data_IF_507102121693
#
_entry.id   IF_507102121693
#
_cell.length_a   1.000
_cell.length_b   1.000
_cell.length_c   1.000
_cell.angle_alpha   90.00
_cell.angle_beta   90.00
_cell.angle_gamma   90.00
#
_symmetry.space_group_name_H-M   'P 1'
#
loop_
_entity.id
_entity.type
_entity.pdbx_description
1 polymer ?
#
# COMPACT_ATOMS: atom_id res chain seq x y z
N UNK A 1 -26.94 7.62 -4.57
CA UNK A 1 -26.49 7.45 -6.09
C UNK A 1 -25.47 6.30 -6.09
N UNK A 2 -25.84 5.34 -6.86
CA UNK A 2 -24.96 4.21 -7.41
C UNK A 2 -23.19 4.56 -7.23
N UNK A 3 -23.18 5.43 -7.46
CA UNK A 3 -21.76 5.89 -8.25
C UNK A 3 -20.88 6.39 -6.64
N UNK A 4 -21.75 6.84 -5.74
CA UNK A 4 -21.45 7.56 -4.81
C UNK A 4 -21.04 6.24 -3.74
N UNK A 5 -21.88 5.46 -3.92
CA UNK A 5 -21.75 4.06 -3.00
C UNK A 5 -20.88 3.19 -3.28
N UNK A 6 -20.41 3.22 -4.70
CA UNK A 6 -19.00 2.26 -5.53
C UNK A 6 -17.88 3.43 -5.07
N UNK A 7 -17.65 4.82 -4.76
CA UNK A 7 -17.16 5.39 -4.50
C UNK A 7 -16.46 5.19 -3.30
N UNK A 8 -17.66 5.38 -2.14
CA UNK A 8 -16.90 4.69 -0.52
C UNK A 8 -16.74 3.30 -0.24
N UNK A 9 -17.11 2.18 -1.18
CA UNK A 9 -16.73 1.12 -0.66
C UNK A 9 -15.11 1.01 -1.22
N UNK A 10 -15.11 1.44 -2.56
CA UNK A 10 -13.06 1.83 -2.92
C UNK A 10 -12.50 2.45 -1.83
N UNK A 11 -13.16 3.37 -1.47
CA UNK A 11 -12.16 4.53 -0.02
C UNK A 11 -12.25 3.59 0.87
N UNK A 12 -13.29 2.49 1.79
CA UNK A 12 -12.90 1.98 2.83
C UNK A 12 -11.92 1.12 2.34
N UNK A 13 -11.93 0.20 1.16
CA UNK A 13 -10.77 -0.59 0.82
C UNK A 13 -9.62 -0.24 1.02
N UNK A 14 -9.39 0.91 0.11
CA UNK A 14 -7.87 1.94 0.25
C UNK A 14 -7.60 2.19 1.86
N UNK A 15 -8.22 2.64 2.87
CA UNK A 15 -8.24 2.98 4.06
C UNK A 15 -7.46 1.53 5.03
N UNK A 16 -8.05 0.53 4.60
CA UNK A 16 -7.61 -0.83 5.34
C UNK A 16 -6.10 -1.35 4.86
N UNK A 17 -4.96 -0.62 3.54
CA UNK A 17 -4.20 -0.46 3.69
C UNK A 17 -3.35 0.35 4.26
N UNK A 18 -2.07 0.12 4.29
CA UNK A 18 -0.96 0.63 5.06
C UNK A 18 -1.34 1.97 4.51
N UNK A 19 -1.04 3.26 4.84
CA UNK A 19 -0.73 4.49 4.21
C UNK A 19 0.36 4.77 3.59
N UNK A 20 1.99 4.34 4.24
CA UNK A 20 2.99 4.40 3.80
C UNK A 20 3.24 3.52 2.26
N UNK A 21 2.80 2.48 2.66
CA UNK A 21 2.57 1.45 1.55
C UNK A 21 1.88 1.86 -0.01
N UNK A 22 0.80 2.13 0.43
CA UNK A 22 0.03 3.32 -0.26
C UNK A 22 0.85 4.25 -1.31
N UNK A 23 1.35 5.24 -0.24
CA UNK A 23 2.68 5.63 -0.83
C UNK A 23 3.39 5.76 -2.04
N UNK A 24 4.28 4.58 -1.18
CA UNK A 24 5.14 3.73 -2.44
C UNK A 24 4.79 2.98 -3.56
N UNK A 25 4.01 2.58 -3.18
CA UNK A 25 3.05 1.64 -4.60
C UNK A 25 2.59 3.01 -5.86
N UNK A 26 1.77 3.98 -5.20
CA UNK A 26 1.75 5.16 -6.08
C UNK A 26 2.97 5.49 -6.74
N UNK A 27 4.71 5.66 -6.22
CA UNK A 27 5.41 6.19 -6.83
C UNK A 27 5.80 5.30 -8.38
N UNK A 28 5.82 3.72 -7.54
CA UNK A 28 6.16 2.46 -8.39
C UNK A 28 5.31 2.81 -10.00
N UNK A 29 3.87 2.92 -9.02
CA UNK A 29 3.07 3.21 -10.69
C UNK A 29 3.17 4.32 -11.47
N UNK A 30 3.53 5.77 -10.95
CA UNK A 30 3.81 6.44 -12.11
C UNK A 30 5.39 6.39 -12.61
N UNK A 31 6.04 5.57 -12.44
CA UNK A 31 6.83 5.38 -13.37
C UNK A 31 6.72 4.41 -14.25
N UNK A 32 5.75 3.67 -14.15
CA UNK A 32 5.30 2.64 -15.47
C UNK A 32 5.12 3.66 -16.48
N UNK A 33 5.65 2.96 -17.82
CA UNK A 33 5.32 4.21 -18.97
C UNK A 33 6.16 5.38 -19.20
N UNK A 34 6.86 5.52 -18.56
CA UNK A 34 7.77 7.03 -18.36
C UNK A 34 9.35 6.54 -18.46
N UNK A 35 9.65 4.91 -17.95
CA UNK A 35 10.75 4.49 -18.10
C UNK A 35 10.95 3.07 -18.03
N UNK A 36 11.94 2.71 -18.77
CA UNK A 36 12.54 1.59 -19.19
C UNK A 36 11.88 0.29 -18.09
N UNK A 37 11.34 -0.82 -18.24
CA UNK A 37 11.09 -1.83 -17.45
C UNK A 37 12.18 -1.91 -16.13
N UNK A 38 13.30 -1.81 -16.51
CA UNK A 38 14.87 -2.38 -15.96
C UNK A 38 14.93 -1.44 -14.76
N UNK A 39 14.57 -0.14 -15.64
CA UNK A 39 14.94 0.77 -14.49
C UNK A 39 13.87 1.06 -13.33
N UNK A 40 12.45 0.57 -13.66
CA UNK A 40 10.97 0.63 -13.04
C UNK A 40 11.29 -1.09 -11.84
N UNK A 41 11.88 -1.88 -12.47
CA UNK A 41 11.69 -2.88 -11.45
C UNK A 41 12.95 -2.68 -10.39
N UNK A 42 13.88 -1.90 -10.67
CA UNK A 42 14.93 -1.39 -9.77
C UNK A 42 14.43 -0.60 -9.00
N UNK A 43 13.53 0.27 -8.91
CA UNK A 43 12.97 0.96 -8.77
C UNK A 43 11.98 0.75 -7.31
N UNK A 44 11.39 -0.19 -8.10
CA UNK A 44 10.12 -1.15 -7.21
C UNK A 44 10.37 -1.67 -6.15
N UNK A 45 12.33 -2.67 -6.44
CA UNK A 45 13.03 -3.16 -5.73
C UNK A 45 13.12 -1.94 -4.21
N UNK A 46 13.54 -1.25 -4.35
CA UNK A 46 14.31 0.04 -3.77
C UNK A 46 12.57 0.24 -2.44
N UNK A 47 11.70 0.55 -3.82
CA UNK A 47 10.58 0.68 -2.71
C UNK A 47 10.01 -0.15 -1.68
N UNK A 48 10.30 -1.24 -2.12
CA UNK A 48 9.74 -2.92 -1.53
C UNK A 48 10.53 -3.00 0.37
N UNK A 49 12.13 -2.94 0.27
CA UNK A 49 13.08 -3.14 0.81
C UNK A 49 12.66 -2.17 2.04
N UNK A 50 12.42 -0.12 1.24
CA UNK A 50 11.84 0.71 2.43
C UNK A 50 10.79 0.27 3.04
N UNK A 51 9.64 -0.10 2.46
CA UNK A 51 8.29 -0.55 3.35
C UNK A 51 8.94 -1.75 4.29
N UNK A 52 9.88 -2.67 3.98
CA UNK A 52 9.89 -3.91 4.99
C UNK A 52 10.75 -3.02 5.90
N UNK A 53 11.43 -2.14 6.03
CA UNK A 53 12.25 -1.60 7.14
C UNK A 53 11.16 -0.62 8.13
N UNK A 54 10.46 -0.32 7.26
CA UNK A 54 9.50 0.66 8.29
C UNK A 54 8.37 0.11 9.31
N UNK A 55 7.81 0.69 9.41
CA UNK A 55 6.79 0.63 10.77
C UNK A 55 5.72 -0.34 10.59
N UNK A 56 5.14 -0.42 9.63
CA UNK A 56 3.87 -0.77 9.16
C UNK A 56 4.32 -2.38 8.74
N UNK A 57 5.48 -2.52 7.93
CA UNK A 57 5.60 -4.08 8.29
C UNK A 57 5.39 -4.65 9.29
N UNK A 58 6.55 -4.04 10.63
CA UNK A 58 5.84 -4.92 11.60
C UNK A 58 4.86 -4.96 12.62
N UNK A 59 3.90 -3.78 12.34
CA UNK A 59 2.62 -3.85 12.55
C UNK A 59 2.13 -4.83 11.39
N UNK A 60 2.03 -4.60 10.46
CA UNK A 60 1.39 -5.56 9.91
C UNK A 60 1.43 -6.97 9.65
N UNK A 61 3.07 -7.66 10.03
CA UNK A 61 3.23 -9.10 10.24
C UNK A 61 2.83 -9.16 11.79
N UNK A 62 2.89 -8.18 13.17
CA UNK A 62 2.13 -8.43 14.24
C UNK A 62 0.62 -9.11 14.31
N UNK A 63 -0.01 -7.95 13.47
CA UNK A 63 -1.55 -7.92 13.33
C UNK A 63 -1.60 -8.82 12.65
N UNK A 64 -0.96 -9.99 11.85
CA UNK A 64 -1.63 -11.18 11.19
C UNK A 64 -1.27 -11.91 11.78
N UNK A 65 -0.11 -12.33 12.44
CA UNK A 65 0.30 -13.26 14.02
C UNK A 65 -1.13 -13.15 14.86
N UNK A 66 -1.35 -12.31 15.30
CA UNK A 66 -2.41 -12.21 16.59
C UNK A 66 -3.51 -12.14 15.58
N UNK A 67 -4.15 -12.12 14.54
CA UNK A 67 -5.23 -12.53 14.20
C UNK A 67 -6.66 -11.20 14.29
N UNK A 68 -5.73 -10.06 14.20
CA UNK A 68 -6.46 -8.51 14.47
C UNK A 68 -6.21 -8.06 13.27
N UNK A 69 -7.15 -7.11 13.02
CA UNK A 69 -6.85 -5.95 12.26
C UNK A 69 -5.34 -5.00 12.44
N UNK A 70 -5.02 -4.55 11.25
CA UNK A 70 -3.96 -3.49 12.03
C UNK A 70 -4.19 -2.12 12.20
N UNK A 71 -3.51 -1.44 13.06
CA UNK A 71 -3.99 -0.39 13.60
C UNK A 71 -4.33 0.63 12.24
N UNK A 72 -4.05 0.53 11.35
CA UNK A 72 -4.87 1.96 10.15
C UNK A 72 -5.75 1.55 9.53
N UNK A 73 -5.97 0.24 10.22
CA UNK A 73 -7.57 -0.36 9.59
C UNK A 73 -8.43 -0.19 10.87
N UNK A 74 -8.73 0.86 11.20
CA UNK A 74 -9.73 0.78 12.38
C UNK A 74 -11.01 1.30 11.59
N UNK A 75 -12.20 1.04 12.38
CA UNK A 75 -12.79 1.44 11.38
C UNK A 75 -13.93 2.48 11.75
#
# INVERSE_FOLDING_TARGET
AALDAKLEEVLKQIDKCAPIANALTKQVVMKVGSEPLSAVLDFAAEKFAEARRGPEAGEGLRAFAEKRPPRWAVE
#
